data_IF_780290734542
#
_entry.id   IF_780290734542
#
_cell.length_a   1.000
_cell.length_b   1.000
_cell.length_c   1.000
_cell.angle_alpha   90.00
_cell.angle_beta   90.00
_cell.angle_gamma   90.00
#
_symmetry.space_group_name_H-M   'P 1'
#
loop_
_entity.id
_entity.type
_entity.pdbx_description
1 polymer ?
#
# COMPACT_ATOMS: atom_id res chain seq x y z
N UNK A 1 -54.40 -29.07 65.87
CA UNK A 1 -53.65 -28.16 64.82
C UNK A 1 -53.26 -27.47 64.84
N UNK A 2 -51.45 -27.40 65.60
CA UNK A 2 -50.68 -26.32 65.88
C UNK A 2 -49.01 -26.58 65.58
N UNK A 3 -49.26 -27.54 65.48
CA UNK A 3 -47.85 -28.18 65.12
C UNK A 3 -47.18 -28.26 63.29
N UNK A 4 -48.33 -28.29 62.49
CA UNK A 4 -48.42 -28.08 60.96
C UNK A 4 -47.40 -26.63 60.61
N UNK A 5 -47.64 -25.82 61.46
CA UNK A 5 -47.83 -24.06 61.14
C UNK A 5 -46.22 -24.06 60.92
N UNK A 6 -45.62 -25.03 62.02
CA UNK A 6 -44.34 -24.57 62.67
C UNK A 6 -43.22 -25.17 62.12
N UNK A 7 -43.21 -26.34 61.22
CA UNK A 7 -41.85 -26.67 60.13
C UNK A 7 -42.35 -25.87 58.57
N UNK A 8 -43.46 -25.41 58.45
CA UNK A 8 -43.74 -24.85 57.34
C UNK A 8 -43.21 -23.26 56.98
N UNK A 9 -43.04 -22.52 58.75
CA UNK A 9 -42.32 -21.00 58.24
C UNK A 9 -40.92 -21.37 57.73
N UNK A 10 -40.08 -22.31 58.74
CA UNK A 10 -38.89 -22.29 58.31
C UNK A 10 -37.95 -22.85 56.69
N UNK A 11 -39.22 -23.49 56.08
CA UNK A 11 -39.21 -24.22 54.99
C UNK A 11 -39.59 -23.12 53.83
N UNK A 12 -40.42 -22.42 53.82
CA UNK A 12 -40.76 -20.91 53.21
C UNK A 12 -39.18 -20.00 53.13
N UNK A 13 -39.05 -19.59 54.26
CA UNK A 13 -38.15 -19.00 54.57
C UNK A 13 -36.61 -19.36 53.72
N UNK A 14 -36.07 -21.19 53.86
CA UNK A 14 -35.50 -21.44 53.07
C UNK A 14 -35.33 -21.49 51.58
N UNK A 15 -36.84 -21.78 50.76
CA UNK A 15 -37.02 -21.75 49.60
C UNK A 15 -37.00 -19.82 49.24
N UNK A 16 -36.92 -18.75 49.55
CA UNK A 16 -37.06 -17.54 49.85
C UNK A 16 -35.24 -17.15 49.80
N UNK A 17 -34.98 -17.90 50.15
CA UNK A 17 -33.76 -17.38 50.48
C UNK A 17 -32.48 -18.21 49.54
N UNK A 18 -33.04 -19.45 48.76
CA UNK A 18 -32.71 -19.82 47.89
C UNK A 18 -33.29 -18.93 46.27
N UNK A 19 -34.07 -18.70 46.05
CA UNK A 19 -34.41 -18.36 45.13
C UNK A 19 -33.69 -16.62 44.96
N UNK A 20 -33.56 -16.41 46.18
CA UNK A 20 -33.00 -14.61 46.29
C UNK A 20 -31.66 -14.87 45.78
N UNK A 21 -31.05 -16.18 45.79
CA UNK A 21 -29.24 -16.52 46.00
C UNK A 21 -29.51 -17.15 44.59
N UNK A 22 -30.25 -17.84 43.56
CA UNK A 22 -30.32 -17.63 42.48
C UNK A 22 -30.61 -16.28 41.69
N UNK A 23 -31.69 -15.74 41.98
CA UNK A 23 -31.81 -13.88 41.19
C UNK A 23 -30.57 -13.44 41.28
N UNK A 24 -29.58 -13.03 42.62
CA UNK A 24 -28.32 -12.72 42.44
C UNK A 24 -27.25 -13.38 41.25
N UNK A 25 -27.56 -14.71 41.82
CA UNK A 25 -26.61 -15.47 40.57
C UNK A 25 -26.62 -15.48 39.07
N UNK A 26 -28.07 -14.93 38.55
CA UNK A 26 -28.32 -14.91 37.40
C UNK A 26 -28.01 -13.34 36.87
N UNK A 27 -27.63 -12.05 37.87
CA UNK A 27 -27.48 -11.23 37.54
C UNK A 27 -25.92 -11.18 37.40
N UNK A 28 -24.87 -11.60 38.12
CA UNK A 28 -23.67 -11.79 38.01
C UNK A 28 -23.22 -12.27 36.24
N UNK A 29 -23.76 -11.20 35.29
CA UNK A 29 -23.82 -11.81 33.96
C UNK A 29 -22.56 -12.24 33.66
N UNK A 30 -21.97 -13.26 33.13
CA UNK A 30 -21.31 -13.75 32.04
C UNK A 30 -21.47 -13.49 30.75
N UNK A 31 -21.96 -11.99 30.53
CA UNK A 31 -21.79 -11.36 29.65
C UNK A 31 -20.66 -10.34 30.01
N UNK A 32 -19.00 -10.85 29.66
CA UNK A 32 -18.30 -9.81 28.81
C UNK A 32 -19.05 -9.42 27.72
N UNK A 33 -19.14 -7.88 28.24
CA UNK A 33 -19.24 -7.04 27.21
C UNK A 33 -18.29 -6.89 26.33
N UNK A 34 -18.04 -7.20 25.49
CA UNK A 34 -16.93 -7.03 24.30
C UNK A 34 -17.43 -5.85 23.96
N UNK A 35 -16.54 -5.20 24.25
CA UNK A 35 -16.30 -3.89 24.09
C UNK A 35 -16.45 -3.75 22.66
N UNK A 36 -17.66 -3.35 21.59
CA UNK A 36 -17.41 -2.96 20.39
C UNK A 36 -15.88 -1.90 20.61
N UNK A 37 -14.98 -2.47 20.03
CA UNK A 37 -14.13 -2.15 19.50
C UNK A 37 -15.01 -1.05 18.16
N UNK A 38 -15.19 0.17 18.61
CA UNK A 38 -15.43 1.26 17.12
C UNK A 38 -13.96 1.20 16.55
N UNK A 39 -13.77 0.11 15.63
CA UNK A 39 -12.87 -0.07 14.53
C UNK A 39 -13.17 1.18 13.60
N UNK A 40 -12.69 2.25 14.25
CA UNK A 40 -13.07 3.40 13.21
C UNK A 40 -12.10 2.98 12.21
N UNK A 41 -12.15 2.59 10.79
CA UNK A 41 -11.48 2.57 9.77
C UNK A 41 -11.16 3.60 9.41
N UNK A 42 -9.45 3.22 9.96
CA UNK A 42 -8.65 4.88 9.42
C UNK A 42 -8.77 5.19 8.37
N UNK A 43 -9.49 6.25 8.17
CA UNK A 43 -9.73 6.90 6.85
C UNK A 43 -8.58 7.26 5.65
N UNK A 44 -7.98 6.98 6.32
CA UNK A 44 -6.56 7.47 5.68
C UNK A 44 -5.39 6.41 5.85
N UNK A 45 -4.64 5.74 5.05
CA UNK A 45 -4.12 5.01 4.60
C UNK A 45 -2.82 4.69 5.50
N UNK A 46 -2.31 3.41 6.19
CA UNK A 46 -1.44 3.48 7.01
C UNK A 46 -0.03 4.04 6.00
N UNK A 47 -0.02 4.31 4.82
CA UNK A 47 1.25 4.42 3.97
C UNK A 47 1.39 5.91 4.02
N UNK A 48 0.03 6.74 4.06
CA UNK A 48 -0.07 8.07 4.26
C UNK A 48 0.27 8.50 5.54
N UNK A 49 0.66 7.65 6.55
CA UNK A 49 0.53 8.60 7.65
C UNK A 49 1.56 7.91 8.47
N UNK A 50 2.62 8.02 8.00
CA UNK A 50 4.04 7.18 8.49
C UNK A 50 4.77 8.69 8.78
N UNK A 51 5.20 8.38 10.11
CA UNK A 51 5.93 8.97 10.99
C UNK A 51 7.25 8.18 11.22
N UNK A 52 8.28 8.82 12.16
CA UNK A 52 9.51 8.31 12.08
C UNK A 52 10.31 7.43 11.18
N UNK A 53 10.33 8.15 9.71
CA UNK A 53 11.58 7.44 8.51
C UNK A 53 13.00 7.68 9.19
N UNK A 54 13.69 6.39 9.52
CA UNK A 54 15.05 6.66 9.80
C UNK A 54 15.57 7.16 8.40
N UNK A 55 16.83 8.36 8.89
CA UNK A 55 17.90 9.40 7.33
C UNK A 55 18.14 7.94 6.38
N UNK A 56 18.68 7.52 6.70
CA UNK A 56 19.19 5.89 6.48
C UNK A 56 18.25 5.26 5.11
N UNK A 57 17.06 5.53 5.36
CA UNK A 57 15.66 5.22 4.26
C UNK A 57 15.26 5.67 3.49
N UNK A 58 15.53 7.03 3.68
CA UNK A 58 14.78 8.55 3.05
C UNK A 58 14.84 8.08 1.42
N UNK A 59 16.19 7.21 0.85
CA UNK A 59 16.42 7.16 -0.50
C UNK A 59 15.72 6.91 -1.19
N UNK A 60 14.81 5.46 -0.87
CA UNK A 60 13.73 4.93 -1.60
C UNK A 60 11.83 5.17 -1.17
N UNK A 61 11.96 6.25 0.08
CA UNK A 61 10.82 6.46 0.77
C UNK A 61 10.65 7.76 0.37
N UNK A 62 11.56 8.90 -0.01
CA UNK A 62 11.62 9.96 -0.34
C UNK A 62 10.23 10.66 -1.38
N UNK A 63 9.17 11.47 -0.36
CA UNK A 63 8.67 11.61 -1.91
C UNK A 63 8.55 13.05 -1.82
N UNK A 64 8.82 13.71 -3.62
CA UNK A 64 9.26 15.09 -3.49
C UNK A 64 8.08 15.99 -3.41
N UNK A 65 8.10 17.08 -3.25
CA UNK A 65 6.53 18.04 -3.42
C UNK A 65 6.19 18.72 -4.59
N UNK A 66 6.85 18.05 -5.95
CA UNK A 66 6.66 18.55 -7.08
C UNK A 66 6.98 17.13 -8.00
N UNK A 67 6.21 16.76 -9.17
CA UNK A 67 6.70 15.98 -9.92
C UNK A 67 8.40 15.73 -10.78
N UNK A 68 8.47 17.17 -11.13
CA UNK A 68 9.55 17.42 -11.85
C UNK A 68 10.75 17.17 -10.88
N UNK A 69 10.96 16.87 -9.60
CA UNK A 69 11.95 16.30 -9.08
C UNK A 69 11.63 15.08 -8.71
N UNK A 70 11.02 13.73 -9.82
CA UNK A 70 11.38 12.79 -9.80
C UNK A 70 12.30 12.80 -11.26
N UNK A 71 12.50 13.56 -11.94
CA UNK A 71 12.83 13.48 -13.25
C UNK A 71 14.77 13.02 -13.43
N UNK A 72 14.61 11.93 -14.19
CA UNK A 72 15.87 11.24 -14.66
C UNK A 72 16.37 11.61 -15.65
N UNK A 73 17.58 11.21 -15.95
CA UNK A 73 17.96 11.21 -17.72
C UNK A 73 18.49 9.77 -17.44
N UNK A 74 18.07 8.90 -17.31
CA UNK A 74 18.74 6.90 -17.34
C UNK A 74 19.01 6.76 -18.43
N UNK A 75 20.20 5.70 -19.20
CA UNK A 75 20.22 5.19 -20.36
C UNK A 75 19.00 3.32 -20.43
N UNK A 76 17.74 4.16 -21.00
CA UNK A 76 17.66 2.40 -20.86
C UNK A 76 17.35 2.20 -22.12
N UNK A 77 18.00 0.79 -22.34
CA UNK A 77 18.79 0.17 -24.08
C UNK A 77 17.61 -0.58 -24.03
N UNK A 78 16.61 -1.20 -23.14
CA UNK A 78 15.50 -1.96 -23.26
C UNK A 78 14.47 -0.86 -24.21
N UNK A 79 14.16 0.50 -23.39
CA UNK A 79 13.24 1.42 -23.86
C UNK A 79 13.70 1.66 -25.31
N UNK A 80 14.60 2.07 -25.54
CA UNK A 80 15.48 2.65 -26.90
C UNK A 80 15.43 1.37 -28.00
N UNK A 81 15.37 0.00 -27.77
CA UNK A 81 15.64 -0.69 -28.74
C UNK A 81 14.02 -0.82 -29.29
N UNK A 82 13.07 -0.56 -27.65
CA UNK A 82 11.87 -1.02 -28.18
C UNK A 82 11.29 0.33 -29.15
N UNK A 83 11.78 1.51 -29.12
CA UNK A 83 11.53 2.75 -29.55
C UNK A 83 11.75 2.58 -31.48
N UNK A 84 13.13 2.18 -31.46
CA UNK A 84 13.68 1.51 -32.93
C UNK A 84 12.83 0.92 -33.22
N UNK A 85 12.49 -0.20 -32.66
CA UNK A 85 11.67 -1.43 -33.44
C UNK A 85 10.47 -1.19 -33.84
N UNK A 86 10.05 -0.47 -33.16
CA UNK A 86 8.15 -0.16 -33.53
C UNK A 86 8.55 1.59 -33.87
N UNK A 87 9.25 1.52 -35.07
CA UNK A 87 9.44 3.12 -35.78
C UNK A 87 9.63 4.46 -35.15
N UNK A 88 9.31 4.31 -33.77
CA UNK A 88 8.83 5.43 -33.54
C UNK A 88 10.67 6.76 -33.01
N UNK A 89 11.88 5.91 -33.59
CA UNK A 89 12.81 6.57 -33.37
C UNK A 89 13.41 6.03 -34.55
N UNK A 90 13.82 7.01 -35.59
CA UNK A 90 14.49 6.09 -36.64
C UNK A 90 15.86 6.08 -36.05
N UNK A 91 16.96 5.33 -36.15
CA UNK A 91 18.17 4.57 -36.23
C UNK A 91 18.70 4.04 -37.27
N UNK A 92 18.35 4.32 -38.33
CA UNK A 92 18.76 4.03 -39.90
C UNK A 92 20.16 4.07 -40.18
N UNK A 93 20.56 5.49 -39.42
CA UNK A 93 22.39 6.12 -39.50
C UNK A 93 22.92 5.29 -38.91
N UNK A 94 22.63 4.42 -37.92
CA UNK A 94 23.63 3.34 -36.80
C UNK A 94 23.51 2.17 -37.27
N UNK A 95 25.03 1.85 -37.31
CA UNK A 95 24.98 0.19 -37.58
C UNK A 95 24.18 -0.44 -36.77
N UNK A 96 23.61 -1.42 -37.78
CA UNK A 96 22.33 -2.77 -37.59
C UNK A 96 21.29 -1.85 -37.03
N UNK A 97 20.83 -0.68 -38.18
CA UNK A 97 19.86 0.10 -37.43
C UNK A 97 19.50 0.45 -36.22
N UNK A 98 20.71 0.67 -35.18
CA UNK A 98 20.64 0.91 -33.63
C UNK A 98 20.68 0.07 -32.81
N UNK A 99 20.15 -1.45 -33.48
CA UNK A 99 19.97 -2.56 -32.31
C UNK A 99 21.04 -3.39 -32.22
N UNK A 100 20.62 -4.27 -31.39
CA UNK A 100 21.86 -5.48 -31.23
C UNK A 100 20.91 -6.71 -31.23
N UNK A 101 21.65 -7.95 -31.34
CA UNK A 101 20.70 -9.08 -31.71
C UNK A 101 19.44 -9.43 -30.61
N UNK A 102 19.74 -9.16 -29.42
CA UNK A 102 18.77 -9.05 -28.41
C UNK A 102 17.18 -8.54 -28.35
N UNK A 103 17.59 -7.20 -29.51
CA UNK A 103 16.47 -6.64 -29.74
C UNK A 103 16.58 -5.07 -28.95
N UNK A 104 17.91 -5.11 -27.78
CA UNK A 104 18.44 -3.78 -27.21
C UNK A 104 18.65 -3.27 -27.61
N UNK A 105 18.90 -1.51 -27.87
CA UNK A 105 19.64 -0.78 -28.68
C UNK A 105 21.09 -0.75 -28.49
N UNK A 106 22.12 -0.55 -29.28
CA UNK A 106 23.03 -0.17 -29.15
C UNK A 106 23.64 0.90 -28.75
N UNK A 107 25.25 1.10 -28.14
CA UNK A 107 25.43 2.43 -27.94
C UNK A 107 24.83 3.94 -28.76
N UNK A 108 25.18 3.46 -30.03
CA UNK A 108 24.68 4.36 -31.56
C UNK A 108 22.86 4.46 -31.00
N UNK A 109 22.52 3.66 -31.52
CA UNK A 109 20.96 3.33 -31.35
C UNK A 109 20.52 4.31 -29.83
N UNK A 110 20.74 4.17 -28.61
CA UNK A 110 20.39 4.67 -27.32
C UNK A 110 20.74 6.05 -27.53
N UNK A 111 21.88 6.62 -28.14
CA UNK A 111 22.54 8.05 -28.14
C UNK A 111 21.40 8.65 -28.96
N UNK A 112 20.82 8.03 -30.34
CA UNK A 112 19.72 8.35 -30.96
C UNK A 112 18.48 8.39 -30.37
N UNK A 113 17.92 7.77 -29.75
CA UNK A 113 16.72 7.61 -29.01
C UNK A 113 16.59 8.21 -27.48
N UNK A 114 17.92 8.56 -27.25
CA UNK A 114 18.15 9.10 -25.80
C UNK A 114 16.93 10.58 -25.73
N UNK A 115 16.66 11.45 -26.32
CA UNK A 115 15.27 12.71 -26.26
C UNK A 115 14.26 11.74 -25.95
N UNK A 116 13.65 10.97 -26.44
CA UNK A 116 12.76 9.94 -26.42
C UNK A 116 12.92 9.27 -25.60
N UNK A 117 13.40 8.63 -24.75
CA UNK A 117 13.78 7.90 -23.36
C UNK A 117 13.50 8.81 -22.22
N UNK A 118 14.59 9.78 -22.19
CA UNK A 118 14.06 10.85 -21.26
C UNK A 118 12.98 11.33 -21.07
N UNK A 119 11.73 11.88 -22.31
CA UNK A 119 10.49 12.01 -22.75
C UNK A 119 9.52 11.40 -21.97
N UNK A 120 9.67 9.61 -22.44
CA UNK A 120 9.11 8.68 -21.93
C UNK A 120 8.98 8.49 -20.12
N UNK A 121 10.58 8.27 -20.13
CA UNK A 121 10.68 7.71 -18.40
C UNK A 121 9.95 8.93 -17.10
N UNK A 122 10.01 10.23 -17.69
CA UNK A 122 9.41 10.95 -16.85
C UNK A 122 7.65 11.71 -17.46
N UNK A 123 7.65 10.94 -18.34
CA UNK A 123 5.78 11.22 -18.86
C UNK A 123 5.17 10.43 -17.78
N UNK A 124 5.36 9.92 -16.92
CA UNK A 124 4.78 8.95 -15.70
C UNK A 124 4.92 10.19 -14.66
N UNK A 125 5.46 10.74 -14.50
CA UNK A 125 5.88 11.67 -12.69
C UNK A 125 4.93 11.92 -12.36
N UNK A 126 4.22 13.27 -13.26
CA UNK A 126 2.70 13.19 -12.75
C UNK A 126 2.15 12.17 -12.08
N UNK A 127 1.61 11.49 -13.10
CA UNK A 127 0.77 9.92 -12.01
C UNK A 127 1.37 9.07 -11.58
N UNK A 128 2.71 8.99 -11.30
CA UNK A 128 3.58 8.68 -10.19
C UNK A 128 3.06 9.20 -8.59
N UNK A 129 3.57 10.59 -8.31
CA UNK A 129 2.93 11.38 -7.76
C UNK A 129 1.60 11.80 -7.54
N UNK A 130 0.68 11.14 -8.38
CA UNK A 130 -0.57 11.17 -7.51
C UNK A 130 -1.24 9.94 -7.28
N UNK A 131 -0.37 8.83 -7.23
CA UNK A 131 -0.67 7.58 -6.95
C UNK A 131 -0.01 7.83 -5.58
N UNK A 132 1.05 8.58 -5.05
CA UNK A 132 1.41 8.69 -3.63
C UNK A 132 0.15 9.18 -2.72
N UNK A 133 -0.24 10.33 -3.32
CA UNK A 133 -1.42 11.31 -2.82
C UNK A 133 -2.33 9.94 -2.64
N UNK A 134 -2.79 9.35 -3.45
CA UNK A 134 -4.17 8.44 -3.61
C UNK A 134 -3.80 7.11 -2.81
N UNK A 135 -2.83 6.68 -2.56
CA UNK A 135 -2.62 5.40 -1.80
C UNK A 135 -1.54 5.44 -0.60
N UNK A 136 -0.43 6.31 -0.46
CA UNK A 136 0.85 6.12 0.05
C UNK A 136 1.86 5.26 -0.06
N UNK A 137 2.02 5.02 -1.86
CA UNK A 137 3.38 4.51 -2.35
C UNK A 137 4.71 5.49 -2.59
N UNK A 138 5.26 5.87 -1.92
CA UNK A 138 6.64 6.30 -1.98
C UNK A 138 6.87 6.88 -3.57
N UNK A 139 6.88 7.91 -4.15
CA UNK A 139 7.06 8.27 -5.52
C UNK A 139 8.14 7.57 -5.99
N UNK A 140 9.78 7.46 -5.71
CA UNK A 140 10.74 6.89 -5.76
C UNK A 140 10.25 5.90 -5.68
N UNK A 141 9.98 5.09 -5.27
CA UNK A 141 10.10 3.44 -5.15
C UNK A 141 9.12 2.99 -5.98
N UNK A 142 8.17 3.66 -6.43
CA UNK A 142 7.04 2.77 -7.54
C UNK A 142 7.89 3.91 -9.04
N UNK A 143 8.43 4.86 -9.19
CA UNK A 143 9.05 4.73 -10.07
C UNK A 143 10.88 3.69 -10.38
N UNK A 144 11.27 3.26 -9.67
CA UNK A 144 12.06 2.35 -8.99
C UNK A 144 11.66 1.30 -9.53
N UNK A 145 10.56 0.82 -9.10
CA UNK A 145 9.67 -0.65 -9.42
C UNK A 145 9.76 -0.72 -11.21
N UNK A 146 8.94 0.52 -11.90
CA UNK A 146 8.99 0.83 -13.43
C UNK A 146 10.32 0.88 -13.53
N UNK A 147 10.80 1.34 -13.65
CA UNK A 147 12.44 1.13 -14.61
C UNK A 147 12.75 -0.31 -14.43
N UNK A 148 12.88 -1.23 -13.41
CA UNK A 148 13.64 -2.31 -13.21
C UNK A 148 12.44 -3.59 -14.29
N UNK A 149 11.10 -3.22 -13.97
CA UNK A 149 10.62 -4.21 -14.83
C UNK A 149 10.38 -4.05 -16.06
N UNK A 150 9.94 -3.27 -16.46
CA UNK A 150 9.93 -2.74 -18.18
C UNK A 150 10.26 -1.42 -18.66
N UNK A 151 11.39 -1.05 -17.18
CA UNK A 151 11.96 0.32 -18.26
C UNK A 151 11.08 1.71 -18.67
N UNK A 152 9.90 1.68 -18.45
CA UNK A 152 8.44 2.32 -18.98
C UNK A 152 8.29 2.23 -20.39
N UNK A 153 8.32 1.04 -20.93
CA UNK A 153 7.55 0.34 -22.37
C UNK A 153 6.87 -0.01 -21.66
N UNK A 154 5.47 -0.01 -22.30
CA UNK A 154 3.96 -0.31 -22.02
C UNK A 154 3.76 -1.60 -22.57
#
# INVERSE_FOLDING_TARGET
MRILKIKLFPLILLIVAVFLFFLVTLKWGFFSSSVPDTVNAQTISTCLNRVNIPESELHWVYAPENASALHTEENYYFLAGQLISNKVVDASTCPSDGLTLNGYANACGMSVAKPSVVYIQNSMDEAILQAWKDVGVPPVLLKQMIRTESQFWP
#
